data_IF_708210947330
#
_entry.id   IF_708210947330
#
_cell.length_a   1.000
_cell.length_b   1.000
_cell.length_c   1.000
_cell.angle_alpha   90.00
_cell.angle_beta   90.00
_cell.angle_gamma   90.00
#
_symmetry.space_group_name_H-M   'P 1'
#
loop_
_entity.id
_entity.type
_entity.pdbx_description
1 polymer ?
#
# COMPACT_ATOMS: atom_id res chain seq x y z
N UNK A 1 18.52 -5.45 1.40
CA UNK A 1 17.49 -6.15 1.67
C UNK A 1 16.01 -6.48 0.73
N UNK A 2 15.74 -7.26 0.37
CA UNK A 2 14.50 -7.16 -0.72
C UNK A 2 13.55 -7.54 -0.20
N UNK A 3 12.31 -7.29 0.06
CA UNK A 3 10.84 -7.75 0.47
C UNK A 3 10.08 -7.47 -0.92
N UNK A 4 8.72 -8.67 -0.59
CA UNK A 4 7.39 -8.55 -1.59
C UNK A 4 6.73 -8.04 -1.13
N UNK A 5 6.14 -7.14 -1.66
CA UNK A 5 4.90 -6.13 -1.66
C UNK A 5 3.63 -7.26 -1.63
N UNK A 6 2.49 -7.25 -0.78
CA UNK A 6 1.15 -8.00 -0.06
C UNK A 6 0.91 -8.21 -0.95
N UNK A 7 0.64 -6.76 -2.06
CA UNK A 7 -0.55 -6.58 -2.70
C UNK A 7 -0.62 -7.13 -4.57
N UNK A 8 0.60 -7.07 -4.79
CA UNK A 8 1.28 -7.07 -6.41
C UNK A 8 2.18 -8.08 -6.64
N UNK A 9 2.98 -8.53 -5.08
CA UNK A 9 3.76 -9.62 -5.26
C UNK A 9 4.73 -9.44 -5.96
N UNK A 10 5.09 -8.08 -6.25
CA UNK A 10 6.70 -7.81 -6.96
C UNK A 10 8.04 -7.78 -5.41
N UNK A 11 8.97 -7.95 -5.58
CA UNK A 11 9.66 -8.13 -5.11
C UNK A 11 10.81 -6.59 -4.93
N UNK A 12 11.12 -5.98 -4.44
CA UNK A 12 11.64 -4.07 -4.60
C UNK A 12 12.36 -4.38 -3.47
N UNK A 13 13.39 -3.52 -3.58
CA UNK A 13 14.15 -2.96 -2.54
C UNK A 13 13.44 -2.44 -1.01
N UNK A 14 13.81 -2.77 -0.22
CA UNK A 14 13.08 -2.37 1.07
C UNK A 14 12.60 -0.72 1.67
N UNK A 15 13.36 -0.04 0.67
CA UNK A 15 13.88 1.69 0.57
C UNK A 15 12.57 2.09 -0.28
N UNK A 16 11.86 1.01 -1.24
CA UNK A 16 11.19 1.10 -1.90
C UNK A 16 9.70 0.47 -1.64
N UNK A 17 9.46 0.05 -0.16
CA UNK A 17 8.26 -0.54 0.75
C UNK A 17 8.01 0.46 1.68
N UNK A 18 6.79 0.29 1.84
CA UNK A 18 6.11 0.93 3.12
C UNK A 18 5.83 -0.15 4.01
N UNK A 19 6.27 -0.08 5.45
CA UNK A 19 6.06 -1.65 6.27
C UNK A 19 4.30 -0.71 6.92
N UNK A 20 3.41 -1.71 6.97
CA UNK A 20 2.36 -1.44 7.11
C UNK A 20 2.42 -2.38 8.74
N UNK A 21 1.68 -2.00 9.80
CA UNK A 21 1.48 -2.30 11.13
C UNK A 21 1.15 -3.71 11.22
N UNK A 22 0.51 -4.95 10.31
CA UNK A 22 0.28 -6.00 10.43
C UNK A 22 1.93 -6.66 9.48
N UNK A 23 2.96 -5.97 10.18
CA UNK A 23 4.07 -6.76 9.50
C UNK A 23 4.41 -6.67 8.00
N UNK A 24 3.15 -6.70 7.38
CA UNK A 24 3.03 -6.46 5.78
C UNK A 24 3.96 -5.79 4.91
N UNK A 25 4.65 -5.61 3.89
CA UNK A 25 5.07 -4.57 3.23
C UNK A 25 3.97 -4.27 2.00
N UNK A 26 4.10 -2.99 1.64
CA UNK A 26 3.52 -2.45 0.36
C UNK A 26 4.39 -1.58 -0.34
N UNK A 27 4.46 -1.80 -1.98
CA UNK A 27 4.96 -1.00 -2.82
C UNK A 27 4.23 0.50 -2.89
N UNK A 28 5.18 1.81 -2.84
CA UNK A 28 4.78 2.94 -3.27
C UNK A 28 3.27 3.27 -3.66
N UNK A 29 3.08 2.93 -5.41
CA UNK A 29 2.09 2.52 -5.90
C UNK A 29 0.98 2.02 -4.91
N UNK A 30 1.18 0.49 -4.71
CA UNK A 30 -0.19 -0.37 -3.81
C UNK A 30 -0.74 0.50 -2.61
N UNK A 31 0.64 1.52 -2.18
CA UNK A 31 0.15 2.24 -0.99
C UNK A 31 -0.61 3.53 -1.16
N UNK A 32 -0.33 4.19 -2.50
CA UNK A 32 -1.24 5.47 -2.90
C UNK A 32 -2.10 5.02 -3.37
N UNK A 33 -2.51 3.84 -4.06
CA UNK A 33 -3.95 3.27 -4.21
C UNK A 33 -5.05 3.10 -3.21
N UNK A 34 -4.17 2.35 -2.46
CA UNK A 34 -5.15 2.03 -1.08
C UNK A 34 -5.31 3.43 -0.25
N UNK A 35 -4.65 4.62 -0.22
CA UNK A 35 -4.60 5.93 0.79
C UNK A 35 -6.13 6.64 -0.43
N UNK A 36 -6.21 6.47 -1.54
CA UNK A 36 -6.80 7.04 -2.73
C UNK A 36 -8.89 6.52 -1.94
N UNK A 37 -8.26 5.18 -2.26
CA UNK A 37 -9.10 4.25 -1.29
C UNK A 37 -10.02 4.80 0.11
N UNK A 38 -9.23 5.19 1.15
CA UNK A 38 -9.72 5.74 2.23
C UNK A 38 -9.69 6.89 2.36
N UNK A 39 -9.46 8.27 1.32
CA UNK A 39 -9.66 9.59 1.37
C UNK A 39 -10.95 9.89 0.71
N UNK A 40 -11.90 8.76 -0.15
CA UNK A 40 -13.12 8.88 -0.31
C UNK A 40 -13.87 8.92 0.94
N UNK A 41 -14.56 9.96 1.89
CA UNK A 41 -15.31 10.03 3.07
C UNK A 41 -16.36 9.12 2.00
N UNK A 42 -17.45 8.30 3.00
CA UNK A 42 -18.25 7.52 2.63
C UNK A 42 -19.62 8.76 2.45
N UNK A 43 -19.24 9.99 1.42
CA UNK A 43 -20.28 10.73 1.29
C UNK A 43 -20.82 10.63 -0.10
N UNK A 44 -21.70 9.91 -0.43
CA UNK A 44 -22.94 9.99 -1.29
C UNK A 44 -23.88 9.87 -0.77
N UNK A 45 -24.70 10.77 -0.54
CA UNK A 45 -26.03 10.65 -0.91
C UNK A 45 -26.77 12.60 -1.13
N UNK A 46 -26.70 12.65 -2.50
CA UNK A 46 -27.57 14.01 -2.57
C UNK A 46 -28.75 14.12 -1.96
#
# INVERSE_FOLDING_TARGET
>A
MKARCHQCGMIRSTKDLVRCESRSFLCFSCWNKKLKENELPQNFQN
#
